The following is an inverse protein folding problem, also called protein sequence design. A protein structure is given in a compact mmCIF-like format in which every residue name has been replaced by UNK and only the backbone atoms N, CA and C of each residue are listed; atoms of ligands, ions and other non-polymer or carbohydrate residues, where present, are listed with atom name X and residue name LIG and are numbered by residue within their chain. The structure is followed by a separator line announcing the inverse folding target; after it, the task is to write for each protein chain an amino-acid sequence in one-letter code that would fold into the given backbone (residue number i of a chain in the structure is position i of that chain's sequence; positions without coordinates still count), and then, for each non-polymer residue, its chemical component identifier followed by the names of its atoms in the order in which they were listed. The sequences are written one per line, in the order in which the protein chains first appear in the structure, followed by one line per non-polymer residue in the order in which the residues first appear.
data_IF_207452677752
#
_entry.id   IF_207452677752
#
_cell.length_a   1.000
_cell.length_b   1.000
_cell.length_c   1.000
_cell.angle_alpha   90.00
_cell.angle_beta   90.00
_cell.angle_gamma   90.00
#
_symmetry.space_group_name_H-M   'P 1'
#
loop_
_entity.id
_entity.type
_entity.pdbx_description
1 polymer ?
#
# COMPACT_ATOMS: atom_id res chain seq x y z
N UNK A 1 3.27 3.19 -8.76
CA UNK A 1 4.03 2.20 -9.08
C UNK A 1 5.69 2.36 -8.65
N UNK A 2 5.84 3.77 -8.70
CA UNK A 2 7.29 4.25 -7.86
C UNK A 2 7.35 3.67 -6.44
N UNK A 3 6.46 3.69 -6.08
CA UNK A 3 6.88 3.58 -4.41
C UNK A 3 6.81 2.12 -3.92
N UNK A 4 5.98 1.35 -4.72
CA UNK A 4 6.47 0.18 -4.77
C UNK A 4 7.42 -0.31 -5.34
N UNK A 5 8.76 0.20 -6.26
CA UNK A 5 9.73 -0.21 -7.14
C UNK A 5 10.70 0.49 -5.79
N UNK A 6 10.46 1.08 -4.86
CA UNK A 6 11.37 1.75 -3.74
C UNK A 6 11.32 0.81 -3.06
N UNK A 7 10.06 0.24 -2.75
CA UNK A 7 9.94 -0.56 -1.40
C UNK A 7 11.22 -1.43 -1.20
N UNK A 8 10.71 -2.56 -3.16
CA UNK A 8 11.60 -3.64 -3.39
C UNK A 8 12.71 -3.47 -2.86
N UNK A 9 13.48 -2.29 -3.92
CA UNK A 9 15.17 -1.86 -3.52
C UNK A 9 15.64 -1.56 -2.41
N UNK A 10 14.53 -0.67 -1.25
CA UNK A 10 14.76 -1.24 -0.42
C UNK A 10 15.10 -2.38 0.70
N UNK A 11 14.33 -3.53 0.40
CA UNK A 11 14.05 -4.94 0.78
C UNK A 11 15.78 -6.02 0.30
N UNK A 12 15.36 -5.31 -1.44
CA UNK A 12 17.21 -5.85 -2.12
C UNK A 12 18.32 -5.13 -1.39
N UNK A 13 18.32 -4.21 -0.80
CA UNK A 13 19.30 -3.55 -0.07
C UNK A 13 19.88 -4.39 1.36
N UNK A 14 18.58 -4.48 1.21
CA UNK A 14 18.63 -4.91 3.46
C UNK A 14 19.05 -6.71 3.07
N UNK A 15 18.68 -7.28 2.09
CA UNK A 15 18.63 -8.72 1.75
C UNK A 15 20.26 -8.83 1.65
N UNK A 16 20.99 -8.06 0.68
CA UNK A 16 22.13 -8.15 -0.14
C UNK A 16 22.66 -7.82 1.49
N UNK A 17 23.00 -6.30 2.60
CA UNK A 17 23.48 -6.35 3.06
C UNK A 17 23.65 -7.42 4.61
N UNK A 18 22.64 -8.09 4.51
CA UNK A 18 22.55 -9.36 5.44
C UNK A 18 23.72 -10.70 4.85
N UNK A 19 23.70 -11.12 3.41
CA UNK A 19 24.38 -11.83 2.78
C UNK A 19 25.11 -11.12 2.81
N UNK A 20 25.85 -10.27 2.67
CA UNK A 20 27.00 -9.42 2.47
C UNK A 20 27.72 -9.86 4.25
N UNK A 21 27.32 -9.59 5.08
CA UNK A 21 27.71 -10.17 6.27
C UNK A 21 27.89 -11.76 6.66
N UNK A 22 27.35 -11.91 6.67
CA UNK A 22 27.33 -13.81 6.48
C UNK A 22 28.25 -14.54 5.45
N UNK A 23 28.66 -13.85 4.55
CA UNK A 23 29.95 -13.84 3.72
C UNK A 23 31.41 -13.42 4.56
N UNK A 24 31.31 -12.46 5.40
CA UNK A 24 32.17 -11.87 5.59
C UNK A 24 32.87 -13.17 6.84
N UNK A 25 32.05 -13.87 7.73
CA UNK A 25 31.81 -14.63 8.68
C UNK A 25 32.16 -15.94 8.66
N UNK A 26 32.38 -16.32 7.41
CA UNK A 26 32.41 -17.92 7.29
C UNK A 26 33.94 -18.72 6.60
N UNK A 27 34.04 -19.63 7.52
CA UNK A 27 35.34 -20.34 6.81
C UNK A 27 35.39 -20.08 5.30
N UNK A 28 36.63 -20.47 5.18
CA UNK A 28 37.06 -20.23 3.33
C UNK A 28 37.01 -21.37 3.11
N UNK A 29 36.96 -21.70 1.88
CA UNK A 29 36.40 -22.90 1.25
C UNK A 29 34.93 -23.15 0.85
N UNK A 30 34.12 -24.47 0.63
CA UNK A 30 32.92 -24.81 0.21
C UNK A 30 32.82 -26.44 0.70
N UNK A 31 31.39 -26.61 0.36
CA UNK A 31 30.88 -27.90 0.86
C UNK A 31 30.69 -29.09 -0.29
N UNK A 32 31.47 -30.18 0.12
CA UNK A 32 31.18 -31.13 -1.12
C UNK A 32 30.00 -32.18 -0.17
N UNK A 33 29.19 -32.21 -1.41
CA UNK A 33 28.25 -33.87 -0.95
C UNK A 33 28.86 -34.75 -1.14
N UNK A 34 28.84 -36.30 -0.80
CA UNK A 34 28.46 -37.50 -1.49
C UNK A 34 28.29 -38.31 -1.08
N UNK A 35 26.79 -39.02 -2.27
CA UNK A 35 26.07 -40.34 -1.76
C UNK A 35 26.45 -41.49 -2.08
N UNK A 36 26.63 -42.36 -0.92
CA UNK A 36 27.11 -43.63 -1.17
C UNK A 36 26.09 -44.50 -0.38
N UNK A 37 25.76 -45.39 -1.03
CA UNK A 37 25.01 -47.04 -0.45
C UNK A 37 23.96 -46.27 0.27
N UNK A 38 22.46 -44.98 -0.36
CA UNK A 38 21.88 -44.20 0.40
C UNK A 38 22.35 -43.42 1.65
N UNK A 39 23.60 -43.37 1.86
CA UNK A 39 23.95 -42.40 3.25
C UNK A 39 24.71 -41.60 2.38
N UNK A 40 24.40 -40.04 3.03
CA UNK A 40 24.99 -39.00 2.84
C UNK A 40 26.23 -38.13 3.50
N UNK A 41 27.61 -38.48 2.77
CA UNK A 41 28.47 -37.81 3.51
C UNK A 41 29.04 -36.17 3.15
N UNK A 42 29.21 -35.60 4.66
CA UNK A 42 29.68 -34.19 4.07
C UNK A 42 31.20 -33.97 4.23
N UNK A 43 31.67 -33.17 3.00
CA UNK A 43 33.48 -32.79 3.53
C UNK A 43 33.55 -31.26 3.05
N UNK A 44 34.49 -30.66 4.05
CA UNK A 44 34.68 -29.71 3.95
C UNK A 44 36.19 -29.31 2.67
N UNK A 45 35.70 -28.85 1.90
CA UNK A 45 37.05 -28.72 0.93
C UNK A 45 37.55 -27.29 1.13
N UNK A 46 38.99 -26.68 1.63
CA UNK A 46 39.22 -25.37 1.66
C UNK A 46 40.79 -25.61 1.28
N UNK A 47 41.72 -24.55 0.82
CA UNK A 47 43.17 -24.67 0.33
C UNK A 47 43.80 -24.43 1.62
N UNK A 48 44.79 -24.47 2.44
CA UNK A 48 45.83 -24.90 3.51
C UNK A 48 46.35 -23.39 3.34
N UNK A 49 46.77 -22.96 4.28
CA UNK A 49 47.87 -21.42 3.65
C UNK A 49 48.95 -21.79 3.33
N UNK A 50 49.36 -23.03 3.65
CA UNK A 50 50.89 -23.06 3.62
C UNK A 50 51.32 -23.78 1.98
N UNK A 51 50.02 -24.53 1.30
CA UNK A 51 50.01 -25.21 -0.04
C UNK A 51 49.07 -24.69 -0.78
N UNK A 52 49.39 -24.69 -2.36
CA UNK A 52 48.33 -24.83 -3.24
C UNK A 52 47.09 -25.69 -3.38
N UNK A 53 47.32 -26.44 -2.50
CA UNK A 53 46.59 -28.18 -2.97
C UNK A 53 44.93 -27.29 -2.16
N UNK A 54 44.50 -28.00 -2.89
CA UNK A 54 42.76 -28.62 -2.00
C UNK A 54 42.64 -29.40 -0.75
N UNK A 55 42.77 -29.23 -0.17
CA UNK A 55 42.41 -30.39 1.76
C UNK A 55 40.91 -30.86 1.54
N UNK A 56 41.08 -31.78 1.81
CA UNK A 56 39.43 -32.59 2.16
C UNK A 56 39.22 -32.90 3.56
N UNK A 57 38.35 -32.04 4.32
CA UNK A 57 38.03 -32.62 5.61
C UNK A 57 36.75 -33.32 5.64
N UNK A 58 36.57 -34.65 6.31
CA UNK A 58 35.12 -34.93 6.63
C UNK A 58 34.41 -33.89 7.72
N UNK A 59 33.40 -33.87 7.38
CA UNK A 59 32.14 -33.49 8.94
C UNK A 59 31.62 -34.38 9.58
N UNK A 60 31.86 -34.61 11.12
CA UNK A 60 31.54 -35.53 11.24
C UNK A 60 29.90 -35.03 12.07
N UNK A 61 29.00 -36.09 12.81
CA UNK A 61 28.08 -35.44 13.07
C UNK A 61 27.92 -34.29 13.96
N UNK A 62 28.99 -34.43 15.14
CA UNK A 62 29.41 -33.52 15.70
C UNK A 62 29.71 -31.70 15.23
N UNK A 63 30.37 -31.57 13.94
CA UNK A 63 30.61 -30.55 13.33
C UNK A 63 29.33 -30.40 12.39
N UNK A 64 28.31 -31.05 12.43
CA UNK A 64 27.19 -30.67 11.42
C UNK A 64 26.51 -29.04 11.33
N UNK A 65 27.02 -28.02 12.20
CA UNK A 65 26.42 -26.96 12.01
C UNK A 65 27.65 -26.06 10.77
N UNK A 66 29.13 -26.98 10.82
CA UNK A 66 29.74 -26.49 9.74
C UNK A 66 29.53 -26.77 8.36
N UNK A 67 28.63 -27.49 8.07
CA UNK A 67 27.64 -28.49 7.39
C UNK A 67 27.01 -27.34 6.25
N UNK A 68 25.81 -26.66 7.24
CA UNK A 68 25.29 -25.86 6.93
C UNK A 68 26.34 -24.45 6.78
N UNK A 69 26.93 -24.14 7.65
CA UNK A 69 27.30 -22.64 7.54
C UNK A 69 27.74 -22.70 6.11
N UNK A 70 28.61 -23.65 5.59
CA UNK A 70 29.13 -24.11 4.24
C UNK A 70 28.02 -24.14 3.01
N UNK A 71 26.96 -24.65 3.45
CA UNK A 71 26.03 -25.18 2.33
C UNK A 71 25.07 -23.55 1.95
N UNK A 72 24.99 -22.52 3.41
CA UNK A 72 24.26 -21.20 3.14
C UNK A 72 25.34 -20.54 2.11
N UNK A 73 26.81 -20.41 2.86
CA UNK A 73 27.76 -19.96 1.86
C UNK A 73 27.57 -19.91 0.57
N UNK A 74 27.91 -20.89 0.04
CA UNK A 74 27.42 -21.96 -1.23
C UNK A 74 25.97 -20.97 -2.36
N UNK A 75 25.23 -20.97 -1.09
CA UNK A 75 24.19 -20.57 -1.72
C UNK A 75 24.09 -18.85 -1.54
N UNK A 76 24.61 -18.60 -0.72
CA UNK A 76 24.52 -16.99 -0.87
C UNK A 76 25.67 -16.31 -1.78
N UNK A 77 26.53 -17.04 -2.34
CA UNK A 77 27.84 -16.77 -3.24
C UNK A 77 26.53 -16.68 -4.99
N UNK A 78 26.29 -17.62 -4.78
CA UNK A 78 25.36 -17.76 -6.33
C UNK A 78 23.77 -16.47 -5.85
N UNK A 79 23.29 -16.37 -5.14
CA UNK A 79 22.59 -15.65 -5.09
C UNK A 79 22.77 -14.15 -4.76
N UNK A 80 23.71 -13.82 -4.21
CA UNK A 80 24.34 -12.52 -4.54
C UNK A 80 24.07 -11.59 -5.77
N UNK A 81 24.62 -12.09 -6.67
CA UNK A 81 25.12 -11.87 -8.26
C UNK A 81 23.91 -11.37 -8.25
N UNK A 82 22.64 -11.81 -8.81
CA UNK A 82 21.57 -11.75 -9.13
C UNK A 82 20.69 -10.82 -8.76
N UNK A 83 20.23 -11.06 -7.19
CA UNK A 83 19.98 -9.56 -6.15
C UNK A 83 20.50 -8.74 -6.95
N UNK A 84 21.74 -8.58 -6.67
CA UNK A 84 22.93 -7.02 -7.05
C UNK A 84 22.39 -6.93 -8.64
N UNK A 85 22.30 -7.32 -9.64
CA UNK A 85 21.51 -7.48 -11.15
C UNK A 85 19.97 -7.06 -10.90
N UNK A 86 19.42 -7.40 -10.53
CA UNK A 86 17.97 -6.99 -10.02
C UNK A 86 17.62 -5.79 -9.45
N UNK A 87 18.51 -5.71 -8.64
CA UNK A 87 18.48 -4.25 -8.20
C UNK A 87 19.09 -3.17 -9.04
N UNK A 88 20.21 -3.51 -9.71
CA UNK A 88 20.61 -2.26 -10.68
C UNK A 88 19.34 -2.16 -11.68
N UNK A 89 18.63 -3.22 -12.46
CA UNK A 89 17.49 -3.29 -13.18
C UNK A 89 17.04 -2.46 -12.36
N UNK A 90 16.31 -2.50 -11.50
CA UNK A 90 15.06 -1.70 -10.60
C UNK A 90 15.82 0.09 -10.77
N UNK A 91 16.97 0.11 -10.11
CA UNK A 91 17.40 1.56 -9.85
C UNK A 91 17.48 2.26 -10.91
N UNK A 92 17.87 1.80 -12.56
CA UNK A 92 17.80 2.15 -13.55
C UNK A 92 16.70 2.42 -14.03
N UNK A 93 15.47 1.55 -13.42
CA UNK A 93 14.07 1.63 -14.15
C UNK A 93 13.45 3.05 -13.56
N UNK A 94 13.89 3.22 -12.33
CA UNK A 94 13.61 4.35 -10.88
C UNK A 94 14.00 5.39 -11.62
N UNK A 95 15.20 5.61 -12.23
CA UNK A 95 15.61 6.77 -12.33
C UNK A 95 14.75 7.06 -13.90
N UNK A 96 14.77 6.55 -15.00
CA UNK A 96 13.90 6.83 -16.32
C UNK A 96 12.84 6.88 -16.03
N UNK A 97 11.90 6.36 -14.96
CA UNK A 97 10.86 6.49 -15.15
C UNK A 97 9.85 7.99 -14.38
N UNK A 98 8.75 8.43 -15.08
CA UNK A 98 8.52 9.39 -14.92
C UNK A 98 6.71 9.32 -14.96
N UNK A 99 6.56 8.94 -13.53
CA UNK A 99 4.33 8.86 -14.06
C UNK A 99 3.57 9.95 -14.79
N UNK A 100 4.59 11.01 -14.76
CA UNK A 100 3.66 12.77 -15.23
C UNK A 100 3.75 12.83 -16.75
N UNK A 101 4.84 11.82 -17.30
CA UNK A 101 5.71 12.25 -18.49
C UNK A 101 4.30 11.96 -19.67
N UNK A 102 3.03 11.34 -19.63
CA UNK A 102 1.94 11.64 -20.39
C UNK A 102 1.40 12.85 -19.87
N UNK A 103 1.20 13.35 -18.62
CA UNK A 103 0.62 14.94 -18.53
C UNK A 103 1.03 15.74 -18.61
N UNK A 104 2.17 15.85 -18.95
CA UNK A 104 3.17 17.17 -19.07
C UNK A 104 2.79 17.39 -20.33
N UNK A 105 2.61 16.72 -21.49
CA UNK A 105 2.45 16.76 -22.38
C UNK A 105 0.99 17.41 -22.90
N UNK A 106 0.05 16.55 -22.58
CA UNK A 106 -1.48 17.89 -22.49
C UNK A 106 -1.06 18.82 -21.69
N UNK A 107 -0.76 19.17 -20.11
CA UNK A 107 -0.59 20.06 -19.66
C UNK A 107 -0.15 21.24 -20.37
N UNK A 108 0.95 21.11 -21.05
CA UNK A 108 1.86 21.94 -22.17
C UNK A 108 1.40 22.90 -23.26
N UNK A 109 -0.43 22.00 -23.51
CA UNK A 109 -0.81 22.64 -24.66
C UNK A 109 -1.49 23.67 -24.16
N UNK A 110 -1.63 24.43 -25.58
CA UNK A 110 -2.85 25.86 -25.22
C UNK A 110 -4.06 25.04 -25.33
N UNK A 111 -4.74 26.55 -24.20
CA UNK A 111 -6.27 26.04 -24.19
C UNK A 111 -7.39 26.03 -25.20
N UNK A 112 -7.04 26.27 -26.50
CA UNK A 112 -7.46 26.09 -27.61
C UNK A 112 -7.13 24.75 -28.32
N UNK A 113 -5.88 24.24 -27.87
CA UNK A 113 -5.48 22.74 -28.28
C UNK A 113 -6.50 21.46 -27.10
N UNK A 114 -6.15 21.98 -26.45
CA UNK A 114 -6.83 20.92 -25.56
C UNK A 114 -8.19 20.70 -25.24
N UNK A 115 -9.10 22.15 -25.96
CA UNK A 115 -10.17 21.90 -26.27
C UNK A 115 -10.84 20.62 -27.31
N UNK A 116 -9.48 20.47 -28.56
CA UNK A 116 -9.82 19.61 -29.15
C UNK A 116 -9.38 18.40 -28.89
N UNK A 117 -8.90 18.31 -27.86
CA UNK A 117 -7.89 16.77 -27.91
C UNK A 117 -8.68 16.09 -26.60
N UNK A 118 -8.62 14.68 -26.66
CA UNK A 118 -9.05 14.11 -25.72
C UNK A 118 -7.69 13.27 -25.07
N UNK A 119 -7.38 13.48 -23.75
CA UNK A 119 -5.94 13.31 -23.52
C UNK A 119 -6.52 11.24 -22.94
N UNK A 120 -5.27 10.54 -23.25
CA UNK A 120 -5.26 9.07 -22.50
C UNK A 120 -5.47 9.08 -20.84
N UNK A 121 -5.50 9.82 -20.26
CA UNK A 121 -5.70 9.97 -19.04
C UNK A 121 -5.79 11.62 -18.29
N UNK A 122 -6.75 11.45 -17.12
CA UNK A 122 -7.17 12.73 -16.85
C UNK A 122 -6.36 13.39 -16.07
N UNK A 123 -5.68 14.89 -16.43
CA UNK A 123 -4.97 15.33 -15.58
C UNK A 123 -5.40 14.92 -13.51
N UNK A 124 -4.72 15.30 -12.86
CA UNK A 124 -5.17 15.59 -11.56
C UNK A 124 -5.77 16.98 -11.70
N UNK A 125 -4.90 18.01 -12.07
CA UNK A 125 -5.58 19.54 -11.86
C UNK A 125 -7.21 19.19 -12.68
N UNK A 126 -7.42 18.65 -13.67
CA UNK A 126 -8.95 18.55 -14.24
C UNK A 126 -10.15 18.17 -13.51
N UNK A 127 -9.34 16.72 -13.05
CA UNK A 127 -10.14 15.98 -11.85
C UNK A 127 -10.61 16.53 -11.04
N UNK A 128 -9.18 17.56 -10.12
CA UNK A 128 -9.70 18.53 -9.13
C UNK A 128 -10.50 19.97 -9.43
N UNK A 129 -10.85 20.10 -10.77
CA UNK A 129 -11.84 21.07 -11.06
C UNK A 129 -13.55 20.75 -11.19
N UNK A 130 -13.31 19.34 -12.42
CA UNK A 130 -14.67 18.37 -12.03
C UNK A 130 -14.83 18.06 -10.89
N UNK A 131 -14.17 17.69 -9.81
CA UNK A 131 -14.70 17.78 -8.51
C UNK A 131 -15.17 18.67 -7.86
N UNK A 132 -14.96 19.59 -8.04
CA UNK A 132 -15.41 21.31 -7.25
C UNK A 132 -16.94 21.58 -7.60
N UNK A 133 -16.73 21.31 -9.08
CA UNK A 133 -17.75 21.79 -9.83
C UNK A 133 -19.10 20.74 -9.78
N UNK A 134 -18.66 19.40 -9.61
CA UNK A 134 -19.57 18.65 -9.56
C UNK A 134 -20.61 19.15 -8.75
N UNK A 135 -21.62 18.86 -9.19
CA UNK A 135 -23.70 19.02 -8.13
C UNK A 135 -24.09 17.36 -8.04
N UNK A 136 -23.94 17.39 -6.82
CA UNK A 136 -24.78 15.64 -6.63
C UNK A 136 -25.89 16.11 -5.65
N UNK A 137 -26.78 14.71 -5.99
CA UNK A 137 -28.00 14.90 -5.28
C UNK A 137 -27.70 14.36 -3.54
N UNK A 138 -27.78 15.13 -2.74
CA UNK A 138 -27.96 15.16 -1.27
C UNK A 138 -28.82 13.53 -0.76
N UNK A 139 -27.93 12.78 -0.10
CA UNK A 139 -28.90 11.64 0.75
C UNK A 139 -30.49 12.55 1.49
N UNK A 140 -31.44 12.18 0.88
CA UNK A 140 -32.83 12.28 1.54
C UNK A 140 -33.36 11.31 2.65
N UNK A 141 -32.78 9.84 2.94
CA UNK A 141 -33.21 9.78 3.89
C UNK A 141 -32.85 10.36 5.36
N UNK A 142 -33.68 10.32 6.69
CA UNK A 142 -32.69 10.89 7.56
C UNK A 142 -32.72 12.12 7.21
N UNK A 143 -33.08 12.78 6.99
CA UNK A 143 -32.66 14.11 7.12
C UNK A 143 -32.47 14.84 8.20
N UNK A 144 -33.16 14.52 9.20
CA UNK A 144 -33.84 15.08 10.62
C UNK A 144 -32.51 14.57 11.76
N UNK A 145 -31.63 13.96 10.83
CA UNK A 145 -30.31 13.39 11.93
C UNK A 145 -29.47 14.52 11.49
N UNK A 146 -29.51 15.03 10.21
CA UNK A 146 -28.42 16.59 9.80
C UNK A 146 -28.43 17.29 10.71
N UNK A 147 -27.89 17.20 11.89
CA UNK A 147 -28.43 18.04 12.96
C UNK A 147 -26.60 19.23 13.23
N UNK A 148 -25.09 18.41 13.11
CA UNK A 148 -24.27 18.71 13.39
C UNK A 148 -23.42 19.82 12.15
N UNK A 149 -22.95 20.64 11.99
CA UNK A 149 -22.61 21.32 11.21
C UNK A 149 -21.21 21.79 11.38
N UNK A 150 -20.37 21.52 9.93
CA UNK A 150 -18.98 21.65 9.77
C UNK A 150 -18.21 22.83 9.44
N UNK A 151 -17.20 22.85 9.72
CA UNK A 151 -16.40 24.39 9.67
C UNK A 151 -16.38 24.20 8.32
N UNK A 152 -17.06 23.46 7.49
CA UNK A 152 -17.25 23.75 5.51
C UNK A 152 -18.73 24.49 5.35
N UNK A 153 -19.91 24.53 6.60
CA UNK A 153 -21.23 24.54 6.13
C UNK A 153 -22.17 23.02 6.49
N UNK A 154 -21.59 22.06 5.80
CA UNK A 154 -21.93 20.97 6.07
C UNK A 154 -22.41 20.71 6.85
N UNK A 155 -24.16 20.09 7.05
CA UNK A 155 -24.86 19.68 8.27
C UNK A 155 -24.28 18.24 7.90
N UNK A 156 -23.78 17.33 8.89
CA UNK A 156 -23.91 15.88 9.31
C UNK A 156 -24.40 15.15 10.24
N UNK A 157 -24.35 13.73 10.30
CA UNK A 157 -25.61 12.86 11.28
C UNK A 157 -24.66 13.05 12.93
N UNK A 158 -23.24 13.29 12.59
CA UNK A 158 -22.68 12.83 14.02
C UNK A 158 -21.51 13.74 14.10
N UNK A 159 -21.64 13.99 15.93
CA UNK A 159 -20.27 14.83 16.18
C UNK A 159 -18.67 13.83 15.98
N UNK A 160 -18.69 12.90 15.44
CA UNK A 160 -17.31 12.63 15.20
C UNK A 160 -17.43 12.13 13.46
N UNK A 161 -18.55 12.15 12.58
CA UNK A 161 -18.26 13.08 11.25
C UNK A 161 -18.02 14.33 11.65
N UNK A 162 -18.49 15.56 12.18
CA UNK A 162 -17.56 17.09 12.18
C UNK A 162 -16.34 16.67 12.36
N UNK A 163 -15.75 15.91 13.46
CA UNK A 163 -14.14 15.78 13.44
C UNK A 163 -13.79 15.27 12.17
N UNK A 164 -14.14 14.51 11.52
CA UNK A 164 -13.82 13.56 10.32
C UNK A 164 -13.64 14.51 9.56
N UNK A 165 -14.48 15.41 9.04
CA UNK A 165 -14.99 16.38 7.86
C UNK A 165 -14.01 17.79 8.52
N UNK A 166 -13.87 18.10 9.40
CA UNK A 166 -12.71 19.14 9.59
C UNK A 166 -11.12 18.89 9.28
N UNK A 167 -10.78 17.78 9.97
CA UNK A 167 -9.63 17.26 9.86
C UNK A 167 -9.37 16.87 8.07
N UNK A 168 -10.30 16.44 7.11
CA UNK A 168 -10.23 16.45 6.16
C UNK A 168 -10.20 17.63 4.97
N UNK A 169 -10.90 18.72 5.68
CA UNK A 169 -11.03 20.31 5.19
C UNK A 169 -9.43 20.60 5.37
N UNK A 170 -8.80 20.52 6.78
CA UNK A 170 -7.44 21.32 6.82
C UNK A 170 -6.36 20.83 6.07
N UNK A 171 -6.69 19.69 5.67
CA UNK A 171 -5.76 19.21 4.39
C UNK A 171 -6.24 19.32 3.14
N UNK A 172 -6.99 20.19 2.89
CA UNK A 172 -7.46 20.18 1.56
C UNK A 172 -6.68 20.84 0.28
N UNK A 173 -5.17 20.52 0.69
CA UNK A 173 -4.50 20.90 -0.33
C UNK A 173 -3.86 19.65 -1.15
N UNK A 174 -4.09 18.71 -0.12
CA UNK A 174 -3.53 17.51 -0.54
C UNK A 174 -5.00 16.26 -1.05
N UNK A 175 -6.00 16.56 0.00
CA UNK A 175 -7.12 15.88 -0.13
C UNK A 175 -8.39 16.56 -0.39
N UNK A 176 -9.26 16.42 -1.01
CA UNK A 176 -10.82 16.91 -0.92
C UNK A 176 -11.77 16.18 -0.95
N UNK A 177 -13.04 16.44 -0.17
CA UNK A 177 -14.00 15.46 0.02
C UNK A 177 -15.09 15.82 -0.18
N UNK A 178 -16.01 14.90 -0.34
CA UNK A 178 -17.28 15.39 -0.76
C UNK A 178 -18.27 14.31 0.59
N UNK A 179 -19.24 15.01 1.46
CA UNK A 179 -19.89 14.04 2.67
C UNK A 179 -21.15 13.62 1.34
N UNK A 180 -21.54 12.58 1.96
CA UNK A 180 -22.71 11.69 1.03
C UNK A 180 -23.27 11.69 -0.33
N UNK A 181 -22.04 11.87 -0.97
CA UNK A 181 -21.43 11.65 -2.63
C UNK A 181 -22.49 10.20 -2.82
N UNK A 182 -23.82 10.15 -3.70
CA UNK A 182 -24.03 9.05 -4.40
C UNK A 182 -22.52 8.12 -4.84
N UNK A 183 -22.77 6.75 -4.62
CA UNK A 183 -22.10 5.85 -5.29
C UNK A 183 -22.87 4.68 -5.78
N UNK A 184 -22.73 4.64 -6.96
CA UNK A 184 -23.34 3.46 -7.80
C UNK A 184 -22.52 2.06 -7.01
N UNK A 185 -23.41 1.49 -6.97
CA UNK A 185 -22.71 -0.20 -7.19
C UNK A 185 -24.01 -1.43 -7.40
N UNK A 186 -23.19 -2.26 -7.74
CA UNK A 186 -23.96 -3.54 -8.19
C UNK A 186 -24.40 -4.45 -7.23
N UNK A 187 -25.91 -4.73 -6.67
CA UNK A 187 -26.49 -5.53 -5.83
C UNK A 187 -27.48 -6.40 -6.26
N UNK A 188 -26.91 -7.80 -6.58
CA UNK A 188 -27.55 -8.94 -7.31
C UNK A 188 -27.90 -8.60 -8.86
N UNK A 189 -27.00 -8.03 -9.05
CA UNK A 189 -26.98 -8.17 -11.03
C UNK A 189 -27.57 -6.58 -11.01
N UNK A 190 -28.70 -5.42 -9.71
CA UNK A 190 -29.14 -4.44 -10.05
C UNK A 190 -28.04 -3.01 -9.47
N UNK A 191 -27.87 -2.09 -10.56
CA UNK A 191 -27.36 -0.92 -10.05
C UNK A 191 -28.14 -0.14 -8.65
N UNK A 192 -27.22 -0.02 -8.04
CA UNK A 192 -28.33 0.76 -6.91
C UNK A 192 -27.31 1.68 -6.41
N UNK A 193 -28.19 2.69 -5.31
CA UNK A 193 -27.05 3.74 -5.05
C UNK A 193 -26.81 3.81 -3.52
N UNK A 194 -25.30 3.86 -2.83
CA UNK A 194 -25.38 3.82 -1.68
C UNK A 194 -24.59 5.30 -1.76
N UNK A 195 -24.59 5.62 0.00
CA UNK A 195 -24.03 7.02 0.37
C UNK A 195 -22.79 6.55 1.62
N UNK A 196 -21.59 6.08 0.67
CA UNK A 196 -20.41 6.72 1.92
C UNK A 196 -20.22 7.71 2.98
N UNK A 197 -20.02 8.07 4.06
CA UNK A 197 -19.66 9.15 5.00
C UNK A 197 -19.18 10.04 4.35
N UNK A 198 -17.77 9.97 3.51
CA UNK A 198 -16.84 10.36 2.60
C UNK A 198 -16.60 9.85 1.55
N UNK A 199 -16.85 10.40 0.44
CA UNK A 199 -15.57 10.56 -0.95
C UNK A 199 -14.41 11.21 -0.83
N UNK A 200 -13.20 10.58 -0.61
CA UNK A 200 -12.33 11.74 -0.77
C UNK A 200 -11.58 11.37 -1.89
N UNK A 201 -10.94 12.86 -2.60
CA UNK A 201 -10.10 12.68 -3.68
C UNK A 201 -8.57 12.93 -3.02
N UNK A 202 -7.79 12.03 -3.60
CA UNK A 202 -6.26 12.22 -3.18
C UNK A 202 -5.84 13.09 -4.40
N UNK A 203 -5.38 14.84 -3.91
CA UNK A 203 -4.86 15.49 -5.02
C UNK A 203 -3.24 15.40 -5.31
N UNK A 204 -2.73 14.43 -5.05
CA UNK A 204 -1.37 13.77 -5.38
C UNK A 204 -1.59 13.22 -6.23
N UNK A 205 -2.77 11.61 -6.39
CA UNK A 205 -2.44 10.48 -6.89
C UNK A 205 -3.46 10.57 -8.22
N UNK A 206 -4.94 11.74 -7.53
CA UNK A 206 -5.88 11.33 -8.25
C UNK A 206 -6.76 10.27 -7.69
N UNK A 207 -6.25 9.53 -7.09
CA UNK A 207 -7.09 8.17 -6.68
C UNK A 207 -8.15 8.45 -5.49
N UNK A 208 -9.16 8.04 -5.62
CA UNK A 208 -11.15 8.19 -5.17
C UNK A 208 -10.42 7.18 -3.82
N UNK A 209 -11.14 7.56 -2.64
CA UNK A 209 -11.02 6.49 -1.36
C UNK A 209 -12.31 7.13 -0.61
N UNK A 210 -12.66 5.93 0.07
CA UNK A 210 -14.30 6.53 0.86
C UNK A 210 -13.77 6.10 2.28
N UNK A 211 -14.68 6.90 2.94
CA UNK A 211 -14.70 6.73 4.86
C UNK A 211 -16.18 6.33 4.84
N UNK A 212 -15.88 5.10 5.92
CA UNK A 212 -16.98 5.03 6.73
C UNK A 212 -16.83 5.20 8.24
N UNK A 213 -17.73 6.13 8.80
CA UNK A 213 -17.77 6.21 10.45
C UNK A 213 -18.46 5.17 10.58
N UNK A 214 -18.30 3.76 11.80
CA UNK A 214 -18.92 2.78 12.27
C UNK A 214 -19.34 3.04 13.54
N UNK A 215 -20.07 4.44 14.15
CA UNK A 215 -20.46 5.09 15.06
C UNK A 215 -21.06 4.29 16.05
N UNK A 216 -21.81 3.37 15.95
CA UNK A 216 -22.87 2.71 16.55
C UNK A 216 -22.38 0.82 17.03
N UNK A 217 -21.33 0.82 17.21
CA UNK A 217 -20.74 -0.60 17.00
C UNK A 217 -21.33 -1.64 18.22
N UNK A 218 -21.78 -0.66 19.05
CA UNK A 218 -22.04 -1.71 20.36
C UNK A 218 -23.86 -2.20 20.04
N UNK A 219 -24.84 -1.20 18.76
CA UNK A 219 -25.94 -1.72 18.45
C UNK A 219 -25.99 -2.94 17.55
N UNK A 220 -26.87 -4.13 17.73
CA UNK A 220 -26.48 -5.09 17.32
C UNK A 220 -27.59 -5.10 15.94
N UNK A 221 -28.16 -4.23 15.69
CA UNK A 221 -29.14 -3.70 14.55
C UNK A 221 -28.50 -2.69 13.87
N UNK A 222 -27.79 -1.91 13.97
CA UNK A 222 -27.09 -1.37 13.11
C UNK A 222 -25.63 -1.80 12.80
N UNK A 223 -24.58 -2.65 13.29
CA UNK A 223 -23.84 -3.73 13.42
C UNK A 223 -24.06 -4.56 12.37
N UNK A 224 -25.34 -5.14 12.46
CA UNK A 224 -25.80 -6.47 11.43
C UNK A 224 -26.01 -5.30 10.13
N UNK A 225 -26.42 -4.51 9.84
CA UNK A 225 -26.56 -3.44 9.21
C UNK A 225 -25.05 -3.15 8.33
N UNK A 226 -24.21 -2.80 9.12
CA UNK A 226 -23.03 -2.23 8.84
C UNK A 226 -22.22 -3.55 8.29
N UNK A 227 -22.08 -4.55 8.92
CA UNK A 227 -21.81 -5.55 8.08
C UNK A 227 -22.15 -6.41 6.86
N UNK A 228 -23.44 -6.16 6.59
CA UNK A 228 -24.01 -5.82 5.43
C UNK A 228 -23.41 -5.01 3.97
N UNK A 229 -23.63 -3.39 4.59
CA UNK A 229 -22.40 -2.65 3.73
C UNK A 229 -21.06 -2.91 3.32
N UNK A 230 -19.87 -3.12 4.61
CA UNK A 230 -18.99 -4.02 3.92
C UNK A 230 -19.01 -4.90 3.08
N UNK A 231 -20.06 -5.54 3.03
CA UNK A 231 -20.00 -7.01 1.82
C UNK A 231 -20.29 -6.42 0.95
N UNK A 232 -21.53 -5.38 0.43
CA UNK A 232 -21.48 -4.74 -0.58
C UNK A 232 -20.21 -3.81 -0.95
N UNK A 233 -20.19 -3.33 -0.56
CA UNK A 233 -18.65 -2.56 -0.77
C UNK A 233 -17.30 -3.54 -1.17
N UNK A 234 -16.99 -4.62 -0.77
CA UNK A 234 -16.34 -5.67 -0.99
C UNK A 234 -16.68 -6.37 -2.50
N UNK A 235 -17.97 -6.97 -2.59
CA UNK A 235 -18.41 -7.28 -3.85
C UNK A 235 -18.46 -6.31 -5.15
N UNK A 236 -17.80 -4.67 -4.56
CA UNK A 236 -17.92 -3.91 -5.56
C UNK A 236 -16.34 -3.54 -5.76
N UNK A 237 -15.76 -4.30 -5.22
CA UNK A 237 -14.12 -3.91 -5.50
C UNK A 237 -13.98 -2.10 -4.38
N UNK A 238 -14.13 -2.53 -3.43
CA UNK A 238 -14.31 -1.20 -2.52
C UNK A 238 -13.85 -2.04 -1.00
N UNK A 239 -12.74 -2.04 -1.07
CA UNK A 239 -12.33 -2.72 -0.21
C UNK A 239 -11.09 -2.12 1.05
N UNK A 240 -11.79 -2.43 2.41
CA UNK A 240 -11.14 -1.88 3.52
C UNK A 240 -9.44 -2.04 3.37
N UNK A 241 -8.58 -0.87 3.52
CA UNK A 241 -6.91 -0.96 3.71
C UNK A 241 -6.44 -0.96 2.23
N UNK A 242 -7.57 -0.83 1.31
CA UNK A 242 -6.66 -0.90 -0.27
C UNK A 242 -7.70 1.06 -0.80
N UNK A 243 -8.68 1.19 -0.68
CA UNK A 243 -9.50 2.38 -1.10
C UNK A 243 -10.71 2.35 -0.06
N UNK A 244 -10.89 2.11 1.22
CA UNK A 244 -12.03 2.18 2.12
C UNK A 244 -11.07 1.89 3.38
N UNK A 245 -11.24 3.31 3.67
CA UNK A 245 -11.32 3.48 5.52
C UNK A 245 -12.25 3.12 6.48
N UNK A 246 -12.40 2.72 6.86
CA UNK A 246 -13.42 2.48 8.60
C UNK A 246 -13.01 2.61 9.99
N UNK A 247 -13.59 3.52 10.46
CA UNK A 247 -13.06 3.56 11.89
C UNK A 247 -14.09 3.35 12.65
N UNK A 248 -14.00 3.13 14.01
CA UNK A 248 -15.17 2.57 14.61
C UNK A 248 -15.79 3.58 16.00
N UNK A 249 -16.43 3.21 16.48
CA UNK A 249 -16.78 4.14 18.09
C UNK A 249 -17.99 2.82 18.53
N UNK A 250 -17.71 2.83 19.94
CA UNK A 250 -19.00 2.51 20.51
C UNK A 250 -19.59 3.82 21.65
N UNK A 251 -20.62 3.75 22.30
CA UNK A 251 -20.75 4.16 23.38
C UNK A 251 -19.70 4.53 24.64
N UNK A 252 -18.67 3.16 24.85
CA UNK A 252 -17.74 3.57 25.89
C UNK A 252 -16.47 3.60 25.57
N UNK A 253 -16.30 3.49 24.07
CA UNK A 253 -14.70 3.79 23.19
C UNK A 253 -15.12 4.53 22.11
N UNK A 254 -15.46 6.30 22.16
CA UNK A 254 -15.35 6.77 21.13
C UNK A 254 -14.17 7.36 20.47
N UNK A 255 -14.63 7.87 19.15
CA UNK A 255 -13.40 8.34 18.02
C UNK A 255 -12.18 8.53 18.78
N UNK A 256 -11.43 8.16 18.56
CA UNK A 256 -9.63 8.40 18.66
C UNK A 256 -9.57 9.45 17.53
N UNK A 257 -8.91 10.53 17.78
CA UNK A 257 -8.80 11.88 16.98
C UNK A 257 -7.27 11.40 16.54
N UNK A 258 -6.31 10.66 17.14
CA UNK A 258 -5.14 10.08 16.90
C UNK A 258 -5.13 9.47 15.46
N UNK A 259 -6.30 8.50 15.46
CA UNK A 259 -6.29 7.49 14.50
C UNK A 259 -6.89 7.94 13.10
N UNK A 260 -7.74 9.16 13.12
CA UNK A 260 -8.08 9.99 12.27
C UNK A 260 -6.96 10.55 11.60
N UNK A 261 -5.96 11.04 12.62
CA UNK A 261 -4.98 12.24 12.27
C UNK A 261 -3.69 11.12 11.39
N UNK A 262 -3.77 9.19 12.08
CA UNK A 262 -2.87 8.74 11.48
C UNK A 262 -2.92 8.33 9.78
N UNK A 263 -4.65 8.20 9.46
CA UNK A 263 -5.39 7.70 8.85
C UNK A 263 -4.93 8.64 7.39
N UNK A 264 -5.51 10.25 7.72
CA UNK A 264 -4.88 11.23 7.05
C UNK A 264 -3.72 11.22 6.39
N UNK A 265 -2.72 11.03 7.56
CA UNK A 265 -1.74 11.30 7.20
C UNK A 265 -0.98 10.18 6.08
N UNK A 266 -1.52 8.61 6.32
CA UNK A 266 -0.96 7.87 5.37
C UNK A 266 -1.82 8.09 4.10
N UNK A 267 -2.88 8.49 4.17
CA UNK A 267 -3.56 9.03 2.67
C UNK A 267 -2.89 10.12 2.23
N UNK A 268 -2.51 11.00 2.73
CA UNK A 268 -1.53 12.24 1.98
C UNK A 268 -0.07 11.63 1.15
N UNK A 269 0.32 10.31 1.94
CA UNK A 269 1.68 9.73 1.83
C UNK A 269 1.80 8.50 0.95
N UNK A 270 0.26 8.21 0.55
CA UNK A 270 -0.19 7.53 -0.59
C UNK A 270 0.42 5.81 -0.19
N UNK A 271 0.44 5.60 1.57
CA UNK A 271 1.22 4.48 2.48
C UNK A 271 -0.72 3.66 2.08
N UNK A 272 -0.44 2.23 1.66
CA UNK A 272 -1.07 1.36 1.46
C UNK A 272 -2.09 1.50 3.27
N UNK A 273 -3.66 1.53 3.09
CA UNK A 273 -4.49 1.51 4.22
C UNK A 273 -4.56 0.53 4.63
#
# INVERSE_FOLDING_TARGET
MRKIIENQIAYLKNTLAQIEYRLKNVPKGYLKIQARKGKVYYYHHYKAKDTKLVQRKYITRKDAQLAQVLAQKGYDERVKPLLQKELKELESFLKKYDENRVDVIYDTMSEERKKLVHPVRESIQEQMNRWQDEKYEVNTKYKENLIYETENGEMVRSKSEVIIANMLRHHKKYLLYKYERPLEVVIDGKVTIIYPDFTILNCITGKIVYWEHAGRMDDVRYTTGFVQKMNIYAKNNIVTGHNLIVTYETMNYPLDIKVVKNLIEMLINDIEI
#
